data_IF_348774821490
#
_entry.id   IF_348774821490
#
_cell.length_a   1.000
_cell.length_b   1.000
_cell.length_c   1.000
_cell.angle_alpha   90.00
_cell.angle_beta   90.00
_cell.angle_gamma   90.00
#
_symmetry.space_group_name_H-M   'P 1'
#
loop_
_entity.id
_entity.type
_entity.pdbx_description
1 polymer ?
#
# COMPACT_ATOMS: atom_id res chain seq x y z
N UNK A 1 -46.43 -8.75 -22.68
CA UNK A 1 -45.49 -7.36 -23.45
C UNK A 1 -45.18 -7.31 -21.60
N UNK A 2 -43.81 -7.33 -21.45
CA UNK A 2 -43.28 -6.71 -20.18
C UNK A 2 -43.33 -4.85 -19.84
N UNK A 3 -44.26 -4.27 -19.19
CA UNK A 3 -43.78 -3.08 -19.15
C UNK A 3 -42.60 -2.19 -18.91
N UNK A 4 -42.31 -1.62 -19.69
CA UNK A 4 -41.26 -0.78 -19.08
C UNK A 4 -40.81 -0.75 -17.73
N UNK A 5 -41.60 -0.04 -17.22
CA UNK A 5 -41.35 0.33 -15.70
C UNK A 5 -41.33 -1.02 -14.89
N UNK A 6 -42.36 -2.46 -14.96
CA UNK A 6 -41.88 -3.36 -14.45
C UNK A 6 -40.34 -3.77 -14.36
N UNK A 7 -39.79 -3.41 -15.87
CA UNK A 7 -38.46 -3.93 -16.24
C UNK A 7 -37.32 -2.76 -15.51
N UNK A 8 -37.51 -1.54 -15.75
CA UNK A 8 -37.18 -0.49 -14.29
C UNK A 8 -36.94 -0.95 -12.88
N UNK A 9 -38.28 -1.22 -12.76
CA UNK A 9 -38.17 -1.84 -11.34
C UNK A 9 -37.13 -2.82 -10.50
N UNK A 10 -37.50 -4.26 -11.80
CA UNK A 10 -36.26 -5.39 -11.75
C UNK A 10 -34.77 -4.73 -11.45
N UNK A 11 -34.16 -3.65 -12.49
CA UNK A 11 -33.23 -3.80 -13.02
C UNK A 11 -32.22 -2.50 -12.02
N UNK A 12 -33.10 -1.50 -11.67
CA UNK A 12 -32.69 -0.24 -10.36
C UNK A 12 -31.94 -0.90 -9.51
N UNK A 13 -32.16 -2.00 -8.75
CA UNK A 13 -31.54 -2.29 -7.52
C UNK A 13 -30.06 -2.79 -7.53
N UNK A 14 -30.32 -3.69 -8.94
CA UNK A 14 -29.10 -4.83 -9.41
C UNK A 14 -28.24 -3.68 -9.97
N UNK A 15 -28.31 -2.44 -10.75
CA UNK A 15 -27.33 -1.43 -10.94
C UNK A 15 -26.84 -0.67 -10.25
N UNK A 16 -27.65 0.04 -9.17
CA UNK A 16 -27.53 0.53 -7.86
C UNK A 16 -26.15 -0.61 -7.02
N UNK A 17 -26.26 -1.71 -6.99
CA UNK A 17 -25.54 -3.18 -6.41
C UNK A 17 -24.18 -3.03 -6.79
N UNK A 18 -24.30 -2.77 -8.07
CA UNK A 18 -23.04 -2.93 -9.00
C UNK A 18 -22.73 -1.72 -8.92
N UNK A 19 -22.83 -0.31 -8.79
CA UNK A 19 -22.13 0.89 -8.46
C UNK A 19 -21.70 0.67 -6.91
N UNK A 20 -22.50 0.36 -6.43
CA UNK A 20 -21.91 0.29 -4.96
C UNK A 20 -20.77 -0.50 -5.10
N UNK A 21 -20.58 -1.67 -5.54
CA UNK A 21 -19.85 -2.65 -5.15
C UNK A 21 -18.33 -1.83 -6.05
N UNK A 22 -18.75 -1.69 -7.15
CA UNK A 22 -17.43 -0.65 -7.92
C UNK A 22 -16.50 0.32 -7.75
N UNK A 23 -17.57 1.25 -6.59
CA UNK A 23 -17.12 2.49 -5.96
C UNK A 23 -16.41 1.82 -4.52
N UNK A 24 -16.93 0.82 -4.08
CA UNK A 24 -16.39 0.31 -3.18
C UNK A 24 -15.05 -0.92 -3.02
N UNK A 25 -15.04 -1.05 -3.97
CA UNK A 25 -13.59 -1.42 -4.59
C UNK A 25 -12.82 -0.71 -5.63
N UNK A 26 -12.79 0.10 -5.95
CA UNK A 26 -12.60 1.69 -6.26
C UNK A 26 -11.43 1.85 -5.21
N UNK A 27 -12.64 2.28 -4.18
CA UNK A 27 -11.81 2.82 -2.88
C UNK A 27 -10.43 2.01 -2.51
N UNK A 28 -10.73 0.71 -2.65
CA UNK A 28 -10.28 -0.35 -1.55
C UNK A 28 -9.04 -0.37 -2.49
N UNK A 29 -8.74 -0.33 -3.59
CA UNK A 29 -7.34 -0.52 -5.18
C UNK A 29 -6.63 0.71 -4.26
N UNK A 30 -7.43 2.13 -4.36
CA UNK A 30 -6.88 3.04 -4.00
C UNK A 30 -6.29 3.18 -2.47
N UNK A 31 -6.09 2.73 -1.60
CA UNK A 31 -5.82 2.89 -0.08
C UNK A 31 -5.06 1.36 0.02
N UNK A 32 -5.31 0.27 -0.85
CA UNK A 32 -3.91 -0.82 -1.50
C UNK A 32 -2.99 0.17 -1.94
N UNK A 33 -2.88 0.79 -3.07
CA UNK A 33 -2.10 1.50 -3.51
C UNK A 33 -1.36 2.00 -2.47
N UNK A 34 -1.92 2.67 -1.57
CA UNK A 34 -1.27 3.79 -1.19
C UNK A 34 -0.25 3.50 0.71
N UNK A 35 -1.09 2.12 1.06
CA UNK A 35 -0.61 1.40 2.37
C UNK A 35 0.05 0.22 1.99
N UNK A 36 0.30 -0.30 0.46
CA UNK A 36 0.72 -1.46 0.15
C UNK A 36 0.93 -1.13 -1.24
N UNK A 37 2.14 -0.56 -1.72
CA UNK A 37 2.47 -0.62 -2.96
C UNK A 37 2.82 -1.51 -3.55
N UNK A 38 2.66 -1.75 -4.66
CA UNK A 38 2.87 -3.32 -5.29
C UNK A 38 4.33 -3.48 -5.05
N UNK A 39 4.78 -5.16 -5.08
CA UNK A 39 6.37 -5.31 -4.08
C UNK A 39 6.89 -4.99 -5.45
N UNK A 40 6.50 -4.90 -6.46
CA UNK A 40 7.70 -4.02 -8.09
C UNK A 40 8.39 -2.96 -7.32
N UNK A 41 7.77 -1.93 -7.07
CA UNK A 41 7.81 -0.77 -6.54
C UNK A 41 8.82 -1.08 -5.48
N UNK A 42 8.31 -2.03 -4.02
CA UNK A 42 9.13 -2.19 -2.70
C UNK A 42 10.34 -2.52 -3.32
N UNK A 43 10.80 -3.58 -4.34
CA UNK A 43 12.15 -4.05 -4.44
C UNK A 43 12.73 -2.82 -5.42
N UNK A 44 12.61 -1.88 -6.04
CA UNK A 44 13.51 -1.34 -6.46
C UNK A 44 13.96 -0.17 -5.69
N UNK A 45 12.93 0.38 -4.62
CA UNK A 45 13.44 1.35 -3.69
C UNK A 45 14.10 0.27 -2.70
N UNK A 46 13.97 -0.62 -2.46
CA UNK A 46 14.93 -1.89 -1.31
C UNK A 46 16.33 -1.86 -2.20
N UNK A 47 16.24 -2.52 -3.43
CA UNK A 47 17.16 -2.77 -3.99
C UNK A 47 18.20 -1.24 -4.10
N UNK A 48 17.48 -0.16 -4.57
CA UNK A 48 18.09 1.37 -4.62
C UNK A 48 19.19 1.83 -3.06
N UNK A 49 18.30 1.24 -2.24
CA UNK A 49 18.60 1.49 -0.56
C UNK A 49 19.94 0.34 0.00
N UNK A 50 20.17 -0.49 -1.22
CA UNK A 50 21.08 -1.58 -0.81
C UNK A 50 22.20 -1.52 -1.83
N UNK A 51 21.88 -0.70 -2.58
CA UNK A 51 23.11 -0.70 -3.36
C UNK A 51 23.99 0.78 -2.82
N UNK A 52 22.92 1.76 -2.28
CA UNK A 52 23.56 3.06 -1.38
C UNK A 52 24.02 2.46 -0.23
N UNK A 53 24.00 1.67 0.46
CA UNK A 53 24.48 1.15 1.54
C UNK A 53 25.89 0.42 0.83
N UNK A 54 25.72 -0.35 0.55
CA UNK A 54 26.97 -1.30 -0.10
C UNK A 54 28.22 -0.35 -0.92
N UNK A 55 27.92 1.05 -0.84
CA UNK A 55 28.77 2.01 -1.53
C UNK A 55 29.17 2.70 -0.07
N UNK A 56 28.59 2.79 1.20
CA UNK A 56 29.33 2.95 2.56
C UNK A 56 29.73 1.68 2.89
N UNK A 57 30.87 1.88 3.34
CA UNK A 57 31.59 0.65 4.51
C UNK A 57 30.89 0.64 5.66
N UNK A 58 30.24 -0.58 5.66
CA UNK A 58 28.92 -1.24 6.06
C UNK A 58 29.81 -0.98 7.66
N UNK A 59 28.42 -0.74 8.69
CA UNK A 59 28.78 -0.48 10.33
C UNK A 59 28.87 -1.50 10.79
N UNK A 60 30.29 -2.25 11.54
CA UNK A 60 30.33 -3.17 12.54
C UNK A 60 30.03 -2.76 13.56
N UNK A 61 28.49 -3.83 14.51
CA UNK A 61 28.58 -3.32 15.73
C UNK A 61 28.92 -4.38 16.59
N UNK A 62 29.60 -4.21 17.79
CA UNK A 62 30.20 -4.81 18.32
C UNK A 62 29.40 -5.56 19.62
N UNK A 63 28.35 -5.38 19.77
CA UNK A 63 26.99 -6.08 20.83
C UNK A 63 25.57 -5.57 20.02
N UNK A 64 24.99 -6.20 20.63
CA UNK A 64 23.38 -5.71 20.65
C UNK A 64 22.88 -4.44 21.25
N UNK A 65 23.46 -3.94 22.36
CA UNK A 65 22.96 -2.67 22.82
C UNK A 65 23.64 -1.74 21.87
N UNK A 66 24.77 -1.92 21.07
CA UNK A 66 25.69 -1.09 20.46
C UNK A 66 24.63 -0.51 19.20
N UNK A 67 24.09 -1.55 19.14
CA UNK A 67 23.14 -1.88 17.51
C UNK A 67 21.51 -1.12 17.61
N UNK A 68 21.16 -1.22 18.83
CA UNK A 68 20.03 -1.12 19.31
C UNK A 68 20.45 0.79 19.74
N UNK A 69 21.06 0.94 20.54
CA UNK A 69 21.44 2.85 20.97
C UNK A 69 21.32 3.12 19.12
N UNK A 70 21.86 2.61 17.94
CA UNK A 70 22.20 3.43 17.24
C UNK A 70 20.64 3.79 15.98
N UNK A 71 19.96 1.82 15.96
CA UNK A 71 18.68 2.28 15.29
C UNK A 71 17.96 3.21 16.50
N UNK A 72 18.06 3.31 17.54
CA UNK A 72 17.10 4.52 18.24
C UNK A 72 17.49 5.91 18.09
N UNK A 73 19.02 6.30 17.97
CA UNK A 73 19.13 7.61 17.22
C UNK A 73 18.84 7.70 15.39
N UNK A 74 18.77 6.77 15.13
CA UNK A 74 18.18 7.49 13.69
C UNK A 74 16.17 7.46 13.70
N UNK A 75 15.37 6.89 14.47
CA UNK A 75 14.15 7.16 14.65
C UNK A 75 13.84 8.10 15.47
N UNK A 76 14.85 8.93 16.04
CA UNK A 76 14.72 10.07 16.73
C UNK A 76 15.30 11.35 15.70
N UNK A 77 16.04 11.59 14.90
CA UNK A 77 16.40 12.17 13.45
C UNK A 77 15.48 12.87 12.50
N UNK A 78 14.62 12.04 12.20
CA UNK A 78 12.87 11.64 11.44
C UNK A 78 11.76 12.44 12.57
N UNK A 79 11.84 13.19 13.45
CA UNK A 79 10.94 14.28 14.16
C UNK A 79 11.04 15.55 13.89
#
# INVERSE_FOLDING_TARGET
MVEEEQLVERLVPRIEEKIRYRVVRSIINALEEQFYPPEELFREEFVKSVEEAEKESGRIFKDREELKEYLESLAEEDV
#
